data_IF_336205822080
#
_entry.id   IF_336205822080
#
_cell.length_a   1.000
_cell.length_b   1.000
_cell.length_c   1.000
_cell.angle_alpha   90.00
_cell.angle_beta   90.00
_cell.angle_gamma   90.00
#
_symmetry.space_group_name_H-M   'P 1'
#
loop_
_entity.id
_entity.type
_entity.pdbx_description
1 polymer ?
#
# COMPACT_ATOMS: atom_id res chain seq x y z
N UNK A 1 -22.43 0.35 -28.06
CA UNK A 1 -22.03 -0.07 -26.67
C UNK A 1 -22.38 0.85 -25.26
N UNK A 2 -23.59 0.54 -24.77
CA UNK A 2 -23.73 1.20 -23.64
C UNK A 2 -23.40 2.04 -22.53
N UNK A 3 -22.84 3.00 -22.69
CA UNK A 3 -21.83 3.15 -21.70
C UNK A 3 -22.22 3.50 -20.22
N UNK A 4 -21.70 2.48 -19.44
CA UNK A 4 -22.10 2.20 -18.12
C UNK A 4 -21.49 3.50 -17.22
N UNK A 5 -22.64 4.05 -16.74
CA UNK A 5 -22.81 5.40 -15.59
C UNK A 5 -22.41 5.13 -14.95
N UNK A 6 -21.45 4.92 -13.91
CA UNK A 6 -20.48 4.47 -12.71
C UNK A 6 -21.13 5.91 -11.85
N UNK A 7 -21.59 5.10 -10.48
CA UNK A 7 -22.24 6.64 -9.40
C UNK A 7 -21.11 7.72 -9.60
N UNK A 8 -21.94 8.35 -8.59
CA UNK A 8 -21.02 9.36 -7.71
C UNK A 8 -20.45 8.82 -6.47
N UNK A 9 -19.37 8.59 -6.71
CA UNK A 9 -18.48 8.98 -5.07
C UNK A 9 -19.56 9.77 -3.97
N UNK A 10 -20.08 9.56 -3.22
CA UNK A 10 -20.84 10.67 -1.88
C UNK A 10 -19.96 10.11 -0.30
N UNK A 11 -18.84 9.46 -0.49
CA UNK A 11 -17.94 9.33 0.63
C UNK A 11 -17.18 10.20 0.55
N UNK A 12 -16.90 10.90 1.78
CA UNK A 12 -16.00 12.57 1.77
C UNK A 12 -15.25 11.94 3.07
N UNK A 13 -13.85 12.93 3.47
CA UNK A 13 -13.22 12.57 4.79
C UNK A 13 -13.03 13.57 5.46
N UNK A 14 -13.55 13.90 6.97
CA UNK A 14 -12.99 14.93 7.53
C UNK A 14 -11.90 14.79 8.40
N UNK A 15 -10.71 15.38 8.00
CA UNK A 15 -9.27 15.02 8.25
C UNK A 15 -9.61 16.00 9.68
N UNK A 16 -10.21 17.40 9.90
CA UNK A 16 -10.15 18.03 11.33
C UNK A 16 -11.09 16.58 12.49
N UNK A 17 -11.76 15.93 11.96
CA UNK A 17 -12.38 14.76 13.34
C UNK A 17 -12.11 13.82 13.05
N UNK A 18 -11.39 13.10 11.87
CA UNK A 18 -11.24 12.08 11.93
C UNK A 18 -12.73 11.01 11.49
N UNK A 19 -13.33 11.56 10.29
CA UNK A 19 -14.27 10.89 10.06
C UNK A 19 -14.84 11.09 9.00
N UNK A 20 -16.03 9.97 8.25
CA UNK A 20 -16.57 9.66 7.04
C UNK A 20 -17.71 10.66 7.68
N UNK A 21 -17.74 11.62 5.83
CA UNK A 21 -18.54 12.50 5.69
C UNK A 21 -19.38 12.19 4.83
N UNK A 22 -21.17 12.33 4.65
CA UNK A 22 -21.75 12.05 2.99
C UNK A 22 -21.92 12.99 2.40
N UNK A 23 -21.92 12.65 1.47
CA UNK A 23 -22.50 13.66 0.21
C UNK A 23 -22.42 15.26 0.47
N UNK A 24 -21.39 16.36 1.36
CA UNK A 24 -21.20 17.42 1.59
C UNK A 24 -19.75 17.90 1.86
N UNK A 25 -19.45 18.87 1.39
CA UNK A 25 -17.95 19.76 0.91
C UNK A 25 -17.66 19.80 2.50
N UNK A 26 -18.65 20.11 3.44
CA UNK A 26 -18.77 20.81 4.76
C UNK A 26 -18.93 19.86 5.99
N UNK A 27 -17.94 19.44 6.82
CA UNK A 27 -18.08 18.70 7.75
C UNK A 27 -19.14 19.36 8.70
N UNK A 28 -20.48 18.27 8.89
CA UNK A 28 -21.44 18.73 9.94
C UNK A 28 -21.35 18.68 11.46
N UNK A 29 -19.93 18.50 11.75
CA UNK A 29 -19.49 18.14 13.20
C UNK A 29 -18.60 19.99 13.26
N UNK A 30 -17.54 19.90 12.55
CA UNK A 30 -16.41 21.11 12.66
C UNK A 30 -16.46 22.03 11.26
N UNK A 31 -17.82 22.28 11.13
CA UNK A 31 -17.83 23.35 9.54
C UNK A 31 -16.45 23.21 8.47
N UNK A 32 -15.62 22.54 8.80
CA UNK A 32 -14.58 22.44 8.01
C UNK A 32 -14.42 21.69 6.89
N UNK A 33 -14.01 21.74 5.83
CA UNK A 33 -13.91 21.46 4.58
C UNK A 33 -13.77 19.83 4.44
N UNK A 34 -14.22 18.91 3.86
CA UNK A 34 -14.40 17.25 3.54
C UNK A 34 -13.55 17.31 2.25
N UNK A 35 -12.62 16.22 2.21
CA UNK A 35 -11.85 15.90 1.14
C UNK A 35 -13.05 14.69 0.46
N UNK A 36 -13.45 14.08 -0.55
CA UNK A 36 -13.00 12.81 -1.44
C UNK A 36 -12.05 11.64 -0.61
N UNK A 37 -13.38 10.76 -0.09
CA UNK A 37 -12.59 9.07 -0.03
C UNK A 37 -12.09 8.87 -1.63
N UNK A 38 -10.44 8.40 -1.48
CA UNK A 38 -9.99 7.70 -2.62
C UNK A 38 -10.76 6.11 -2.81
N UNK A 39 -11.19 5.94 -3.72
CA UNK A 39 -12.03 4.52 -3.99
C UNK A 39 -11.60 4.46 -5.74
N UNK A 40 -11.31 3.14 -5.78
CA UNK A 40 -11.69 2.78 -7.40
C UNK A 40 -13.24 2.42 -7.98
N UNK A 41 -13.24 2.94 -9.07
CA UNK A 41 -14.84 2.79 -9.29
C UNK A 41 -15.27 1.21 -9.76
N UNK A 42 -16.32 1.23 -9.62
CA UNK A 42 -18.00 1.56 -8.98
C UNK A 42 -17.81 1.65 -7.37
N UNK A 43 -16.90 1.26 -6.87
CA UNK A 43 -17.10 1.26 -5.70
C UNK A 43 -18.02 0.58 -4.59
N UNK A 44 -17.53 -0.57 -4.24
CA UNK A 44 -18.61 -1.46 -3.43
C UNK A 44 -17.63 -1.36 -1.95
N UNK A 45 -17.94 -0.05 -1.28
CA UNK A 45 -17.59 0.11 -0.14
C UNK A 45 -18.15 -0.15 1.12
N UNK A 46 -17.40 -0.95 2.26
CA UNK A 46 -18.00 -1.17 3.93
C UNK A 46 -17.22 -1.13 4.46
N UNK A 47 -17.37 -0.91 5.79
CA UNK A 47 -16.40 -0.61 7.18
C UNK A 47 -15.73 -1.72 7.36
N UNK A 48 -14.35 -1.98 7.75
CA UNK A 48 -14.03 -3.31 8.10
C UNK A 48 -14.15 -3.50 9.72
N UNK A 49 -15.07 -4.91 9.69
CA UNK A 49 -15.01 -5.46 11.04
C UNK A 49 -13.49 -5.83 11.59
N UNK A 50 -13.59 -6.16 12.86
CA UNK A 50 -12.60 -6.87 13.86
C UNK A 50 -11.87 -7.79 13.20
N UNK A 51 -12.40 -8.85 12.34
CA UNK A 51 -12.06 -10.19 11.69
C UNK A 51 -11.02 -9.37 10.30
N UNK A 52 -11.95 -8.65 9.27
CA UNK A 52 -11.22 -8.08 8.61
C UNK A 52 -9.36 -7.46 9.26
N UNK A 53 -9.66 -6.43 10.11
CA UNK A 53 -8.73 -6.01 10.83
C UNK A 53 -7.96 -6.64 11.18
N UNK A 54 -8.41 -8.04 11.88
CA UNK A 54 -7.25 -9.03 12.50
C UNK A 54 -6.70 -9.43 11.15
N UNK A 55 -7.32 -10.18 10.35
CA UNK A 55 -6.56 -10.86 8.87
C UNK A 55 -5.61 -9.62 8.08
N UNK A 56 -5.94 -8.62 8.27
CA UNK A 56 -5.01 -8.04 6.97
C UNK A 56 -3.70 -7.65 8.14
N UNK A 57 -3.56 -6.97 9.31
CA UNK A 57 -2.57 -7.04 10.63
C UNK A 57 -2.03 -8.41 10.19
N UNK A 58 -2.44 -9.46 10.34
CA UNK A 58 -1.72 -10.75 10.28
C UNK A 58 -0.91 -11.07 8.83
N UNK A 59 -1.66 -10.72 7.66
CA UNK A 59 -0.90 -10.66 6.68
C UNK A 59 0.38 -10.03 6.35
N UNK A 60 0.23 -8.62 7.45
CA UNK A 60 1.38 -7.46 7.19
C UNK A 60 2.53 -7.83 8.10
N UNK A 61 2.03 -8.86 9.02
CA UNK A 61 3.14 -9.23 10.44
C UNK A 61 3.44 -10.19 9.44
N UNK A 62 2.93 -11.26 9.14
CA UNK A 62 3.02 -12.52 7.89
C UNK A 62 4.69 -11.55 6.94
N UNK A 63 4.32 -10.86 6.38
CA UNK A 63 4.76 -10.54 4.79
C UNK A 63 6.13 -10.33 5.35
N UNK A 64 6.13 -8.84 6.55
CA UNK A 64 6.96 -7.75 6.66
C UNK A 64 7.27 -7.92 8.27
N UNK A 65 7.05 -8.98 8.92
CA UNK A 65 7.66 -8.79 10.28
C UNK A 65 6.49 -8.70 11.40
N UNK A 66 6.57 -8.85 12.55
CA UNK A 66 5.82 -8.81 13.79
C UNK A 66 5.98 -6.99 14.08
N UNK A 67 4.74 -6.48 14.20
CA UNK A 67 4.46 -4.88 14.62
C UNK A 67 4.37 -4.27 13.03
N UNK A 68 4.49 -5.25 11.69
CA UNK A 68 3.66 -4.41 10.62
C UNK A 68 2.41 -3.91 10.35
N UNK A 69 1.61 -4.95 10.74
CA UNK A 69 0.26 -5.00 10.98
C UNK A 69 -0.07 -3.80 11.63
N UNK A 70 0.31 -3.80 13.25
CA UNK A 70 -0.24 -2.34 13.70
C UNK A 70 0.34 -1.55 13.47
N UNK A 71 1.64 -1.03 13.03
CA UNK A 71 2.26 0.21 12.27
C UNK A 71 1.37 0.58 10.39
N UNK A 72 0.62 -0.83 10.05
CA UNK A 72 -0.15 -0.57 8.46
C UNK A 72 -1.47 0.32 9.44
N UNK A 73 -1.98 -0.46 10.30
CA UNK A 73 -3.49 -0.13 10.88
C UNK A 73 -3.33 0.17 12.44
N UNK A 74 -2.88 1.48 12.84
CA UNK A 74 -2.92 1.67 13.94
C UNK A 74 -4.05 0.99 14.94
N UNK A 75 -4.47 1.35 16.63
CA UNK A 75 -5.81 1.10 17.02
C UNK A 75 -7.22 2.44 16.64
N UNK A 76 -7.83 2.44 17.37
CA UNK A 76 -8.87 3.22 16.94
C UNK A 76 -8.85 3.96 15.38
N UNK A 77 -8.27 3.62 14.68
CA UNK A 77 -8.45 3.72 13.00
C UNK A 77 -9.94 3.60 12.34
N UNK A 78 -10.09 4.63 11.72
CA UNK A 78 -11.57 4.17 10.86
C UNK A 78 -11.06 3.28 9.24
N UNK A 79 -11.47 2.30 9.33
CA UNK A 79 -10.91 1.38 8.13
C UNK A 79 -11.72 0.93 7.13
N UNK A 80 -11.92 0.91 6.10
CA UNK A 80 -13.14 0.77 4.97
C UNK A 80 -12.54 -0.32 3.83
N UNK A 81 -13.30 -0.98 3.45
CA UNK A 81 -12.76 -1.81 2.21
C UNK A 81 -13.54 -1.75 1.28
N UNK A 82 -13.08 -1.47 -0.13
CA UNK A 82 -13.43 -1.24 -1.24
C UNK A 82 -13.55 -2.41 -2.51
N UNK A 83 -14.19 -3.05 -2.16
CA UNK A 83 -14.05 -4.85 -3.24
C UNK A 83 -14.36 -3.90 -4.65
N UNK A 84 -13.22 -5.10 -5.47
CA UNK A 84 -13.36 -4.79 -6.83
C UNK A 84 -13.94 -5.42 -7.75
N UNK A 85 -14.99 -4.91 -8.21
CA UNK A 85 -16.11 -5.46 -8.91
C UNK A 85 -15.59 -6.65 -9.80
N UNK A 86 -14.53 -6.99 -10.27
CA UNK A 86 -13.96 -7.06 -11.37
C UNK A 86 -13.44 -9.02 -10.95
N UNK A 87 -13.63 -8.93 -9.94
CA UNK A 87 -12.22 -9.48 -8.87
C UNK A 87 -12.53 -10.28 -7.55
N UNK A 88 -13.52 -10.88 -7.85
CA UNK A 88 -14.01 -11.26 -6.37
C UNK A 88 -13.53 -11.57 -4.97
N UNK A 89 -11.67 -11.36 -5.40
CA UNK A 89 -10.92 -12.19 -4.75
C UNK A 89 -9.57 -10.99 -4.46
N UNK A 90 -10.22 -9.46 -4.24
CA UNK A 90 -9.43 -8.30 -4.26
C UNK A 90 -10.29 -6.96 -3.62
N UNK A 91 -9.84 -6.87 -2.42
CA UNK A 91 -10.25 -5.90 -1.85
C UNK A 91 -9.08 -4.53 -1.55
N UNK A 92 -9.68 -3.55 -1.66
CA UNK A 92 -8.89 -1.97 -1.69
C UNK A 92 -9.03 -1.91 0.21
N UNK A 93 -8.09 -1.56 0.57
CA UNK A 93 -7.51 -1.11 2.15
C UNK A 93 -7.71 0.21 2.14
N UNK A 94 -8.61 1.31 2.70
CA UNK A 94 -8.74 2.70 2.77
C UNK A 94 -9.04 2.89 4.17
N UNK A 95 -7.65 3.49 4.67
CA UNK A 95 -7.58 4.47 6.03
C UNK A 95 -7.12 5.59 6.11
N UNK A 96 -8.39 6.07 6.84
CA UNK A 96 -8.35 7.67 7.08
C UNK A 96 -8.95 7.91 5.42
N UNK A 97 -9.86 7.92 5.03
CA UNK A 97 -10.44 8.04 3.74
C UNK A 97 -9.14 7.46 2.50
N UNK A 98 -7.71 7.35 2.65
CA UNK A 98 -7.08 6.84 1.73
C UNK A 98 -6.95 5.15 1.04
N UNK A 99 -6.50 5.28 0.12
CA UNK A 99 -6.41 3.66 -0.50
C UNK A 99 -4.96 3.52 -0.05
N UNK A 100 -4.74 2.64 0.93
CA UNK A 100 -2.94 2.21 1.56
C UNK A 100 -2.80 0.97 1.35
N UNK A 101 -3.49 0.04 0.84
CA UNK A 101 -2.80 -0.76 0.30
C UNK A 101 -3.94 -1.91 -0.42
N UNK A 102 -3.80 -2.96 -0.69
CA UNK A 102 -5.06 -4.11 -1.64
C UNK A 102 -4.59 -5.25 -0.94
N UNK A 103 -5.57 -6.25 -0.67
CA UNK A 103 -6.05 -8.03 -0.54
C UNK A 103 -6.30 -8.30 -1.68
N UNK A 104 -5.19 -9.43 -2.17
CA UNK A 104 -5.43 -10.39 -2.99
C UNK A 104 -5.33 -11.66 -2.63
N UNK A 105 -6.38 -12.48 -2.93
CA UNK A 105 -6.75 -13.94 -2.62
C UNK A 105 -6.12 -14.69 -3.93
N UNK A 106 -4.63 -15.58 -4.04
CA UNK A 106 -4.86 -16.05 -5.04
C UNK A 106 -4.55 -17.59 -4.64
N UNK A 107 -5.11 -18.36 -5.46
CA UNK A 107 -5.68 -20.29 -5.56
C UNK A 107 -4.55 -20.73 -4.46
N UNK A 108 -3.21 -20.90 -4.90
CA UNK A 108 -1.81 -21.36 -4.89
C UNK A 108 -1.09 -20.55 -3.54
N UNK A 109 -1.48 -19.28 -3.46
CA UNK A 109 -0.54 -19.06 -1.98
C UNK A 109 -1.42 -18.24 -1.08
N UNK A 110 -2.54 -18.36 -1.39
CA UNK A 110 -3.72 -17.49 -0.13
C UNK A 110 -3.83 -15.84 -0.43
N UNK A 111 -4.27 -15.55 0.76
CA UNK A 111 -3.87 -13.79 0.67
C UNK A 111 -2.67 -13.23 0.91
N UNK A 112 -3.01 -12.18 0.38
CA UNK A 112 -1.25 -11.46 -0.14
C UNK A 112 -2.08 -10.03 0.42
N UNK A 113 -1.09 -9.08 0.74
CA UNK A 113 -1.46 -7.61 0.89
C UNK A 113 -0.28 -7.16 -0.09
N UNK A 114 -0.88 -6.53 -1.04
CA UNK A 114 0.32 -5.49 -1.93
C UNK A 114 -0.03 -3.99 -1.59
N UNK A 115 1.30 -3.64 -0.95
CA UNK A 115 1.02 -1.98 -0.30
C UNK A 115 1.26 -0.87 -1.73
N UNK A 116 0.82 0.31 -1.59
CA UNK A 116 0.89 0.93 -1.95
C UNK A 116 2.16 2.04 -1.23
N UNK A 117 2.26 3.25 -0.94
CA UNK A 117 3.37 4.00 -0.98
C UNK A 117 3.36 4.26 0.72
N UNK A 118 1.81 4.83 1.12
CA UNK A 118 1.20 4.95 2.47
C UNK A 118 1.22 3.97 3.13
N UNK A 119 1.06 2.76 2.68
CA UNK A 119 1.33 1.11 3.81
C UNK A 119 2.65 1.13 3.77
N UNK A 120 4.14 1.38 2.86
CA UNK A 120 5.15 1.33 2.46
C UNK A 120 5.57 2.44 3.45
N UNK A 121 5.19 3.51 3.54
CA UNK A 121 5.71 4.37 4.78
C UNK A 121 5.42 3.57 6.05
N UNK A 122 4.43 3.59 6.32
CA UNK A 122 3.44 2.89 7.60
C UNK A 122 4.44 2.15 8.47
N UNK A 123 5.13 0.63 7.24
CA UNK A 123 5.27 -0.46 8.02
C UNK A 123 7.30 -0.23 7.33
N UNK A 124 8.08 0.44 7.17
CA UNK A 124 9.24 0.41 6.68
C UNK A 124 9.90 1.09 7.63
N UNK A 125 9.50 1.71 8.51
CA UNK A 125 10.12 1.82 10.49
C UNK A 125 10.48 0.70 10.89
N UNK A 126 9.53 -0.30 10.93
CA UNK A 126 9.44 -1.48 11.63
C UNK A 126 9.55 -2.56 10.96
N UNK A 127 9.65 -2.88 9.86
CA UNK A 127 9.33 -4.26 9.19
C UNK A 127 10.58 -4.66 9.54
N UNK A 128 10.84 -6.13 9.48
CA UNK A 128 12.22 -6.94 9.89
C UNK A 128 12.07 -8.24 8.25
N UNK A 129 11.43 -8.10 7.34
CA UNK A 129 11.18 -9.16 6.66
C UNK A 129 10.54 -7.85 5.16
N UNK A 130 11.03 -9.12 4.06
CA UNK A 130 10.25 -8.25 3.27
C UNK A 130 10.72 -6.60 1.97
N UNK A 131 12.15 -6.63 2.72
CA UNK A 131 12.53 -5.49 2.41
C UNK A 131 13.65 -5.67 1.35
N UNK A 132 13.99 -4.42 0.05
CA UNK A 132 15.04 -4.86 -0.43
C UNK A 132 15.75 -3.36 -0.05
N UNK A 133 16.96 -3.00 -0.22
CA UNK A 133 17.77 -1.82 0.21
C UNK A 133 18.21 -1.39 -1.03
N UNK A 134 18.27 -0.19 -1.40
CA UNK A 134 18.48 0.40 -2.74
C UNK A 134 20.13 0.95 -2.75
N UNK A 135 20.72 1.40 -3.25
CA UNK A 135 21.80 2.31 -3.12
C UNK A 135 21.32 3.73 -3.50
N UNK A 136 22.18 4.82 -3.06
CA UNK A 136 21.93 6.20 -3.36
C UNK A 136 21.13 6.52 -4.78
N UNK A 137 22.12 5.60 -5.71
CA UNK A 137 22.05 6.59 -7.18
C UNK A 137 20.87 6.02 -7.92
N UNK A 138 20.26 4.28 -7.32
CA UNK A 138 19.21 3.76 -7.77
C UNK A 138 17.99 4.59 -7.28
N UNK A 139 17.95 5.28 -5.92
CA UNK A 139 16.40 5.55 -5.66
C UNK A 139 15.92 6.91 -6.96
N UNK A 140 16.45 7.45 -7.21
CA UNK A 140 16.10 8.61 -8.00
C UNK A 140 15.60 7.69 -9.02
N UNK A 141 16.35 6.11 -10.13
CA UNK A 141 15.44 5.95 -11.03
C UNK A 141 14.43 5.54 -10.70
N UNK A 142 14.24 4.73 -9.48
CA UNK A 142 13.21 3.85 -8.55
C UNK A 142 12.16 5.00 -8.35
N UNK A 143 12.40 6.36 -7.82
CA UNK A 143 11.16 7.57 -8.07
C UNK A 143 10.74 8.32 -9.64
N UNK A 144 11.72 7.99 -10.36
CA UNK A 144 10.98 7.74 -12.14
C UNK A 144 10.50 6.90 -12.06
N UNK A 145 9.79 5.67 -11.82
CA UNK A 145 9.19 4.71 -12.53
C UNK A 145 9.83 3.43 -13.06
N UNK A 146 11.49 3.56 -12.86
CA UNK A 146 12.07 2.43 -13.47
C UNK A 146 12.03 1.36 -12.25
N UNK A 147 12.01 0.51 -13.14
CA UNK A 147 12.74 -1.10 -11.95
C UNK A 147 13.49 -0.78 -11.25
N UNK A 148 14.04 -1.58 -9.91
CA UNK A 148 15.32 -1.90 -9.46
C UNK A 148 16.15 -2.60 -10.04
N UNK A 149 17.46 -2.03 -10.82
CA UNK A 149 18.07 -3.01 -11.00
C UNK A 149 19.25 -3.69 -9.86
N UNK A 150 19.57 -5.06 -10.30
CA UNK A 150 19.88 -6.40 -9.46
C UNK A 150 21.81 -5.67 -8.73
N UNK A 151 22.22 -4.40 -9.93
CA UNK A 151 23.83 -3.42 -9.16
C UNK A 151 23.05 -2.27 -8.47
N UNK A 152 21.88 -2.34 -8.36
CA UNK A 152 21.57 -1.25 -7.58
C UNK A 152 21.05 -1.99 -5.84
N UNK A 153 20.75 -2.86 -5.95
CA UNK A 153 20.75 -3.62 -4.61
C UNK A 153 22.15 -3.72 -3.80
N UNK A 154 21.97 -3.07 -2.29
CA UNK A 154 22.78 -3.46 -1.60
C UNK A 154 23.00 -4.28 -0.55
N UNK A 155 21.21 -4.33 0.07
CA UNK A 155 20.70 -5.79 0.93
C UNK A 155 19.66 -6.07 0.67
N UNK A 156 19.25 -7.03 1.09
CA UNK A 156 17.67 -7.91 0.82
C UNK A 156 17.51 -8.60 1.91
N UNK A 157 16.04 -8.98 2.36
CA UNK A 157 16.08 -10.24 3.51
C UNK A 157 16.32 -11.56 2.72
N UNK A 158 16.79 -12.14 3.41
CA UNK A 158 17.74 -13.38 2.50
C UNK A 158 16.40 -14.33 2.21
N UNK A 159 14.92 -14.31 2.99
CA UNK A 159 13.91 -15.47 2.83
C UNK A 159 12.95 -14.57 1.06
N UNK A 160 13.30 -13.69 0.65
CA UNK A 160 12.74 -13.08 -0.18
C UNK A 160 12.78 -14.51 -1.50
N UNK A 161 11.51 -14.58 -2.54
CA UNK A 161 11.44 -15.50 -3.44
C UNK A 161 10.68 -14.12 -4.99
N UNK A 162 10.83 -15.38 -5.78
CA UNK A 162 10.39 -15.21 -6.88
C UNK A 162 8.85 -14.73 -6.74
N UNK A 163 8.50 -13.77 -6.97
CA UNK A 163 6.87 -12.93 -7.33
C UNK A 163 6.20 -12.74 -5.65
N UNK A 164 7.41 -12.56 -4.73
CA UNK A 164 7.32 -11.90 -3.62
C UNK A 164 6.96 -9.99 -3.70
N UNK A 165 5.88 -10.03 -2.83
CA UNK A 165 5.83 -8.27 -2.72
C UNK A 165 6.58 -7.89 -2.02
N UNK A 166 7.38 -6.60 -1.75
CA UNK A 166 8.59 -6.04 -1.33
C UNK A 166 8.31 -4.11 -1.18
N UNK A 167 8.81 -4.00 -0.11
CA UNK A 167 9.13 -2.74 -0.16
C UNK A 167 10.87 -2.46 -0.08
N UNK A 168 11.18 -1.30 -1.45
CA UNK A 168 12.07 -0.51 -0.98
C UNK A 168 12.54 0.39 -0.39
N UNK A 169 13.43 -0.01 0.38
CA UNK A 169 13.97 1.20 0.98
C UNK A 169 15.17 1.52 0.99
N UNK A 170 15.52 2.55 1.59
CA UNK A 170 16.66 3.14 1.87
C UNK A 170 17.74 2.27 2.66
N UNK A 171 18.91 2.57 3.07
CA UNK A 171 19.63 2.53 4.23
C UNK A 171 19.26 3.05 5.38
N UNK A 172 18.42 3.97 5.37
CA UNK A 172 17.80 4.88 6.73
C UNK A 172 16.35 4.06 6.94
N UNK A 173 15.79 3.30 6.17
CA UNK A 173 14.69 2.43 6.21
C UNK A 173 13.47 3.26 6.04
N UNK A 174 13.70 4.21 4.91
CA UNK A 174 12.83 5.33 4.58
C UNK A 174 12.62 4.65 2.94
N UNK A 175 11.13 4.16 2.82
CA UNK A 175 10.34 3.83 2.02
C UNK A 175 10.94 4.29 0.73
N UNK A 176 10.97 3.64 -0.41
CA UNK A 176 11.63 4.82 -1.67
C UNK A 176 10.19 4.09 -3.21
N UNK A 177 9.87 2.53 -3.21
CA UNK A 177 9.04 2.18 -3.86
C UNK A 177 8.38 0.56 -3.19
N UNK A 178 7.24 0.24 -3.59
CA UNK A 178 6.64 -0.77 -3.70
C UNK A 178 6.97 -1.39 -5.24
N UNK A 179 7.13 -3.11 -4.64
CA UNK A 179 7.04 -3.62 -6.04
C UNK A 179 7.02 -5.15 -5.93
N UNK A 180 7.23 -6.03 -7.15
CA UNK A 180 7.09 -7.54 -7.25
C UNK A 180 9.18 -8.09 -7.27
N UNK A 181 9.41 -8.81 -6.39
CA UNK A 181 10.75 -9.52 -6.57
C UNK A 181 10.56 -10.26 -7.79
N UNK A 182 11.44 -10.17 -8.62
CA UNK A 182 11.93 -10.97 -10.25
C UNK A 182 13.47 -11.58 -10.06
N UNK A 183 13.86 -11.24 -8.65
CA UNK A 183 15.07 -12.55 -8.30
C UNK A 183 14.49 -12.77 -6.75
N UNK A 184 15.57 -13.99 -6.37
CA UNK A 184 15.93 -14.50 -5.43
C UNK A 184 16.57 -13.29 -4.55
N UNK A 185 16.95 -13.34 -3.24
CA UNK A 185 17.68 -12.33 -2.06
C UNK A 185 19.09 -12.75 -2.71
N UNK A 186 19.01 -14.42 -2.54
CA UNK A 186 20.85 -14.08 -3.63
C UNK A 186 21.26 -13.89 -4.81
N UNK A 187 20.34 -14.02 -5.69
CA UNK A 187 20.13 -13.51 -7.24
C UNK A 187 20.56 -11.85 -7.08
N UNK A 188 19.68 -11.11 -6.16
CA UNK A 188 19.89 -9.46 -6.06
C UNK A 188 21.45 -8.93 -5.82
N UNK A 189 21.48 -10.02 -4.56
CA UNK A 189 22.82 -9.52 -3.81
C UNK A 189 23.66 -9.72 -4.82
N UNK A 190 24.96 -8.98 -4.89
CA UNK A 190 26.04 -9.01 -6.21
C UNK A 190 25.82 -8.95 -7.29
N UNK A 191 24.72 -9.06 -7.43
CA UNK A 191 23.68 -9.66 -9.08
C UNK A 191 24.30 -8.21 -9.94
N UNK A 192 24.80 -8.64 -11.44
CA UNK A 192 25.89 -7.41 -12.30
C UNK A 192 24.70 -6.97 -13.00
N UNK A 193 23.53 -7.67 -13.17
CA UNK A 193 22.45 -6.83 -14.74
C UNK A 193 21.26 -7.64 -13.85
N UNK A 194 20.08 -7.13 -14.51
CA UNK A 194 18.87 -7.99 -14.71
C UNK A 194 17.55 -6.84 -13.67
N UNK A 195 16.59 -7.30 -14.01
CA UNK A 195 15.78 -6.63 -12.70
C UNK A 195 15.61 -7.31 -11.31
N UNK A 196 15.67 -6.52 -10.55
CA UNK A 196 15.91 -7.10 -9.27
C UNK A 196 14.77 -7.26 -8.55
N UNK A 197 13.73 -6.08 -8.51
CA UNK A 197 12.25 -5.81 -8.46
C UNK A 197 11.47 -5.03 -9.55
N UNK A 198 10.41 -5.62 -9.92
CA UNK A 198 9.43 -4.77 -10.53
C UNK A 198 8.44 -3.63 -10.21
N UNK A 199 9.39 -2.34 -9.97
CA UNK A 199 8.46 -1.25 -9.27
C UNK A 199 6.90 -0.92 -9.85
N UNK A 200 6.49 -0.83 -8.77
CA UNK A 200 4.72 -0.51 -8.65
C UNK A 200 4.53 0.87 -8.33
N UNK A 201 4.34 1.35 -7.31
CA UNK A 201 4.19 2.34 -6.53
C UNK A 201 5.61 3.06 -6.08
N UNK A 202 5.97 4.30 -6.38
CA UNK A 202 7.11 4.97 -6.16
C UNK A 202 6.72 6.43 -6.35
N UNK A 203 5.91 7.02 -5.82
CA UNK A 203 5.42 8.30 -5.95
C UNK A 203 5.07 9.16 -4.84
N UNK A 204 5.57 9.94 -3.51
CA UNK A 204 4.89 10.56 -2.78
C UNK A 204 3.99 11.61 -2.79
N UNK A 205 4.15 11.85 -4.10
CA UNK A 205 3.49 13.59 -4.82
C UNK A 205 1.67 12.23 -4.71
N UNK A 206 1.34 11.08 -4.83
CA UNK A 206 0.02 10.32 -4.92
C UNK A 206 -0.72 10.67 -3.25
N UNK A 207 0.34 11.17 -2.56
CA UNK A 207 0.41 11.26 -0.49
C UNK A 207 0.32 12.72 -0.59
N UNK A 208 0.26 13.76 -1.31
CA UNK A 208 -0.31 14.90 -1.17
C UNK A 208 -1.78 15.14 -0.73
N UNK A 209 -2.43 14.25 -1.45
CA UNK A 209 -3.64 14.75 -0.75
C UNK A 209 -4.26 13.85 0.48
N UNK A 210 -3.10 12.85 0.73
CA UNK A 210 -3.47 11.96 1.83
C UNK A 210 -2.65 12.67 3.34
N UNK A 211 -1.83 13.19 3.11
CA UNK A 211 -0.76 13.77 4.14
C UNK A 211 -1.31 15.21 4.62
N UNK A 212 -2.34 15.61 4.56
CA UNK A 212 -2.64 17.07 5.11
C UNK A 212 -3.44 16.95 6.63
N UNK A 213 -2.94 16.44 7.70
CA UNK A 213 -3.17 16.77 8.65
C UNK A 213 -2.46 17.26 9.73
#
# INVERSE_FOLDING_TARGET
MAAVRLGRNHLRWCDACEMLVLETDTCPVCGGKSREVEITPPGDVRPAFDHDIKLIRELADRQFGEGSGLALIPEGRVVLLNKAPSLDRMDEIIIDGCTVATIRYDLGTGWKLINRMQSAMRIAPVMSKGYVVCDEGAVKFVQESKNLMAPGVTDAHKDIQLNDEVIIITKDRKAVATGTAKMTASEMIGGDRGVAVKTKWYKPEELRMCQRS
#
